data_IF_554458944269
#
_entry.id   IF_554458944269
#
_cell.length_a   1.000
_cell.length_b   1.000
_cell.length_c   1.000
_cell.angle_alpha   90.00
_cell.angle_beta   90.00
_cell.angle_gamma   90.00
#
_symmetry.space_group_name_H-M   'P 1'
#
loop_
_entity.id
_entity.type
_entity.pdbx_description
1 polymer ?
#
# COMPACT_ATOMS: atom_id res chain seq x y z
N UNK A 1 -28.81 63.67 -22.96
CA UNK A 1 -29.97 63.28 -24.64
C UNK A 1 -29.42 62.73 -25.22
N UNK A 2 -29.69 61.30 -25.79
CA UNK A 2 -29.71 60.87 -26.81
C UNK A 2 -28.17 59.54 -26.95
N UNK A 3 -28.97 58.23 -26.53
CA UNK A 3 -28.20 56.98 -26.97
C UNK A 3 -28.55 56.64 -28.58
N UNK A 4 -27.41 56.03 -28.93
CA UNK A 4 -27.89 54.40 -29.84
C UNK A 4 -26.47 53.34 -30.41
N UNK A 5 -26.83 52.34 -29.85
CA UNK A 5 -25.57 51.25 -30.36
C UNK A 5 -26.16 50.90 -31.41
N UNK A 6 -24.80 50.03 -31.89
CA UNK A 6 -25.41 48.83 -32.60
C UNK A 6 -24.08 47.91 -33.15
N UNK A 7 -23.91 46.85 -33.28
CA UNK A 7 -23.61 45.80 -33.29
C UNK A 7 -23.16 44.78 -34.23
N UNK A 8 -21.94 43.94 -34.19
CA UNK A 8 -21.56 43.14 -34.54
C UNK A 8 -20.45 42.79 -35.65
N UNK A 9 -19.18 42.55 -35.67
CA UNK A 9 -19.14 40.74 -35.36
C UNK A 9 -18.93 40.38 -37.07
N UNK A 10 -17.69 40.00 -37.57
CA UNK A 10 -17.32 38.55 -37.66
C UNK A 10 -16.06 38.41 -38.74
N UNK A 11 -15.16 37.63 -38.11
CA UNK A 11 -13.57 37.57 -39.07
C UNK A 11 -14.09 36.16 -39.38
N UNK A 12 -13.74 35.20 -40.15
CA UNK A 12 -13.15 33.88 -40.78
C UNK A 12 -12.46 34.21 -42.19
N UNK A 13 -11.25 33.85 -41.84
CA UNK A 13 -10.53 33.98 -43.10
C UNK A 13 -9.97 32.88 -43.31
N UNK A 14 -9.91 32.57 -44.88
CA UNK A 14 -9.23 31.30 -45.64
C UNK A 14 -8.78 30.27 -45.10
N UNK A 15 -8.55 28.72 -46.04
CA UNK A 15 -8.55 28.77 -47.11
C UNK A 15 -8.24 27.76 -47.90
N UNK A 16 -8.57 27.15 -48.97
CA UNK A 16 -8.67 25.79 -49.95
C UNK A 16 -7.60 25.57 -50.39
N UNK A 17 -6.91 24.06 -49.57
CA UNK A 17 -5.67 23.76 -50.29
C UNK A 17 -6.25 22.22 -50.29
N UNK A 18 -6.07 21.25 -50.97
CA UNK A 18 -5.49 20.88 -52.09
C UNK A 18 -5.30 19.45 -52.72
N UNK A 19 -5.73 18.93 -53.59
CA UNK A 19 -5.40 17.49 -54.17
C UNK A 19 -6.14 15.98 -54.18
N UNK A 20 -6.96 15.68 -54.79
CA UNK A 20 -7.33 14.41 -55.03
C UNK A 20 -5.91 13.71 -55.57
N UNK A 21 -5.64 12.15 -55.23
CA UNK A 21 -4.36 11.65 -56.16
C UNK A 21 -4.80 9.84 -55.74
N UNK A 22 -5.37 9.23 -56.72
CA UNK A 22 -5.61 7.80 -57.29
C UNK A 22 -5.02 6.64 -56.60
N UNK A 23 -6.57 5.85 -55.88
CA UNK A 23 -6.70 4.49 -56.41
C UNK A 23 -5.56 3.50 -56.02
N UNK A 24 -6.00 2.11 -55.72
CA UNK A 24 -5.77 1.29 -56.05
C UNK A 24 -5.42 -0.02 -54.44
N UNK A 25 -5.80 -1.26 -54.64
CA UNK A 25 -5.69 -2.32 -53.74
C UNK A 25 -6.45 -2.32 -52.78
N UNK A 26 -7.30 -3.41 -53.05
CA UNK A 26 -8.69 -4.25 -51.99
C UNK A 26 -6.85 -5.33 -51.78
N UNK A 27 -6.56 -5.68 -50.61
CA UNK A 27 -5.76 -6.42 -50.20
C UNK A 27 -6.10 -6.68 -48.75
N UNK A 28 -7.15 -8.07 -48.51
CA UNK A 28 -6.63 -8.76 -47.06
C UNK A 28 -7.15 -8.21 -45.76
N UNK A 29 -8.21 -8.22 -44.77
CA UNK A 29 -7.93 -8.22 -43.36
C UNK A 29 -7.29 -9.40 -42.77
N UNK A 30 -6.24 -8.67 -42.60
CA UNK A 30 -5.77 -9.74 -41.38
C UNK A 30 -5.57 -8.85 -40.33
N UNK A 31 -6.64 -9.20 -38.98
CA UNK A 31 -7.00 -8.60 -38.21
C UNK A 31 -5.45 -8.68 -37.06
N UNK A 32 -4.72 -7.55 -37.53
CA UNK A 32 -3.64 -7.24 -36.21
C UNK A 32 -4.24 -6.10 -35.38
N UNK A 33 -4.97 -6.86 -34.34
CA UNK A 33 -5.66 -6.63 -32.93
C UNK A 33 -4.19 -6.54 -32.20
N UNK A 34 -3.59 -5.27 -32.17
CA UNK A 34 -2.38 -4.82 -31.42
C UNK A 34 -3.06 -4.64 -30.38
N UNK A 35 -3.08 -6.09 -29.74
CA UNK A 35 -3.62 -5.91 -27.63
C UNK A 35 -2.44 -4.76 -27.11
N UNK A 36 -3.66 -3.99 -26.80
CA UNK A 36 -2.63 -2.90 -25.93
C UNK A 36 -1.56 -3.90 -24.33
N UNK A 37 -0.70 -3.15 -24.21
CA UNK A 37 0.05 -4.28 -23.20
C UNK A 37 -0.83 -4.15 -21.72
N UNK A 38 -1.13 -5.62 -21.28
CA UNK A 38 -1.74 -5.47 -20.10
C UNK A 38 -1.36 -4.49 -19.14
N UNK A 39 -2.31 -2.91 -19.01
CA UNK A 39 -2.05 -2.00 -18.07
C UNK A 39 -2.27 -2.64 -16.56
N UNK A 40 -1.13 -2.86 -15.66
CA UNK A 40 -0.98 -2.90 -14.32
C UNK A 40 -1.17 -4.42 -14.01
N UNK A 41 -0.42 -5.15 -14.00
CA UNK A 41 -0.20 -6.60 -12.84
C UNK A 41 -1.43 -6.05 -11.75
N UNK A 42 -2.41 -6.77 -11.34
CA UNK A 42 -3.43 -6.61 -10.07
C UNK A 42 -2.26 -6.52 -8.76
N UNK A 43 -2.36 -5.50 -7.97
CA UNK A 43 -1.15 -4.87 -7.44
C UNK A 43 -2.05 -5.98 -6.03
N UNK A 44 -2.85 -6.88 -6.21
CA UNK A 44 -3.92 -7.19 -4.80
C UNK A 44 -3.33 -9.03 -4.76
N UNK A 45 -2.17 -9.20 -4.69
CA UNK A 45 -1.79 -11.01 -4.70
C UNK A 45 -1.28 -11.12 -3.29
N UNK A 46 -1.26 -10.42 -2.37
CA UNK A 46 -0.69 -10.58 -1.35
C UNK A 46 -1.56 -9.74 -0.30
N UNK A 47 -3.11 -10.35 -0.03
CA UNK A 47 -3.48 -9.75 1.07
C UNK A 47 -2.87 -10.85 2.06
N UNK A 48 -2.41 -9.96 3.23
CA UNK A 48 -1.56 -10.94 4.09
C UNK A 48 -2.38 -11.91 5.17
N UNK A 49 -2.08 -13.34 5.44
CA UNK A 49 -3.54 -13.61 6.26
C UNK A 49 -3.39 -13.54 7.86
N UNK A 50 -4.91 -13.23 8.17
CA UNK A 50 -6.16 -12.70 8.60
C UNK A 50 -4.86 -12.69 10.22
N UNK A 51 -3.94 -13.74 10.53
CA UNK A 51 -3.40 -14.55 11.33
C UNK A 51 -1.86 -15.04 10.86
N UNK A 52 -1.21 -14.28 11.91
CA UNK A 52 0.77 -14.82 10.88
C UNK A 52 1.37 -15.24 12.37
N UNK A 53 1.56 -16.64 12.46
CA UNK A 53 2.02 -17.10 13.43
C UNK A 53 3.85 -17.39 13.76
N UNK A 54 4.75 -17.14 14.14
CA UNK A 54 5.86 -17.11 14.05
C UNK A 54 6.63 -16.32 14.77
N UNK A 55 8.11 -15.81 14.36
CA UNK A 55 8.56 -14.99 14.93
C UNK A 55 8.78 -13.26 14.76
N UNK A 56 8.89 -12.61 15.37
CA UNK A 56 8.84 -10.45 15.61
C UNK A 56 9.84 -10.31 16.31
N UNK A 57 10.96 -9.56 15.09
CA UNK A 57 11.69 -8.93 15.89
C UNK A 57 11.63 -7.39 15.49
N UNK A 58 11.08 -6.61 16.79
CA UNK A 58 11.02 -5.12 16.97
C UNK A 58 12.06 -4.67 17.30
N UNK A 59 12.50 -3.40 16.80
CA UNK A 59 13.63 -2.60 16.74
C UNK A 59 13.61 -1.11 16.48
N UNK A 60 14.24 -0.47 17.32
CA UNK A 60 14.08 1.29 17.39
C UNK A 60 15.62 1.65 16.25
N UNK A 61 14.55 2.59 15.73
CA UNK A 61 16.01 2.90 14.21
C UNK A 61 16.53 4.43 14.63
N UNK A 62 17.82 4.53 14.58
CA UNK A 62 18.06 5.71 15.11
C UNK A 62 16.91 7.54 15.13
N UNK A 63 16.38 7.06 13.88
CA UNK A 63 15.66 8.67 13.71
C UNK A 63 14.08 8.05 14.52
N UNK A 64 14.00 7.14 15.42
CA UNK A 64 12.57 7.52 16.25
C UNK A 64 11.45 6.23 15.92
N UNK A 65 11.88 5.98 14.64
CA UNK A 65 11.09 5.00 13.67
C UNK A 65 11.20 3.51 14.56
N UNK A 66 9.93 2.68 14.15
CA UNK A 66 10.37 1.18 14.68
C UNK A 66 9.97 0.02 13.54
N UNK A 67 10.98 -0.34 13.51
CA UNK A 67 10.58 -1.34 12.47
C UNK A 67 10.46 -3.10 12.98
N UNK A 68 9.26 -3.70 12.29
CA UNK A 68 8.53 -5.06 13.17
C UNK A 68 9.10 -5.52 12.24
N UNK A 69 9.76 -6.59 12.17
CA UNK A 69 10.29 -7.71 11.36
C UNK A 69 9.53 -8.77 11.55
N UNK A 70 8.43 -9.50 10.61
CA UNK A 70 7.94 -10.72 10.82
C UNK A 70 8.22 -11.70 10.04
N UNK A 71 8.27 -12.68 11.10
CA UNK A 71 8.86 -14.58 10.41
C UNK A 71 8.10 -15.56 10.46
N UNK A 72 8.00 -16.25 9.84
CA UNK A 72 7.17 -17.58 9.76
C UNK A 72 8.24 -18.82 9.60
N UNK A 73 8.55 -19.49 10.58
CA UNK A 73 9.82 -19.98 10.83
C UNK A 73 10.92 -19.66 10.70
N UNK A 74 12.14 -19.65 9.77
CA UNK A 74 13.24 -19.13 9.42
C UNK A 74 12.88 -17.76 8.32
N UNK A 75 11.70 -17.93 7.51
CA UNK A 75 11.78 -17.25 6.25
C UNK A 75 11.55 -15.55 6.79
N UNK A 76 12.05 -14.65 6.54
CA UNK A 76 11.25 -13.09 6.18
C UNK A 76 10.19 -13.02 5.68
N UNK A 77 8.78 -12.52 6.04
CA UNK A 77 7.10 -12.43 5.20
C UNK A 77 7.06 -11.38 5.19
N UNK A 78 7.13 -10.17 6.28
CA UNK A 78 7.20 -8.95 5.51
C UNK A 78 7.65 -8.00 7.25
N UNK A 79 8.31 -6.26 6.99
CA UNK A 79 8.75 -5.29 7.63
C UNK A 79 7.32 -4.71 7.73
N UNK A 80 6.96 -3.93 9.16
CA UNK A 80 6.35 -2.68 9.14
C UNK A 80 7.16 -1.64 9.83
N UNK A 81 7.02 -0.81 9.08
CA UNK A 81 8.02 0.43 10.03
C UNK A 81 6.39 1.56 10.74
N UNK A 82 6.62 1.84 11.87
CA UNK A 82 6.16 2.77 12.05
C UNK A 82 6.97 4.39 12.67
N UNK A 83 6.79 5.28 11.72
CA UNK A 83 7.36 6.38 11.60
C UNK A 83 7.20 7.69 13.43
N UNK A 84 7.33 7.94 14.01
CA UNK A 84 7.79 8.50 14.80
C UNK A 84 8.38 9.52 15.32
N UNK A 85 8.53 10.90 15.79
CA UNK A 85 9.06 11.81 16.48
C UNK A 85 9.52 11.89 17.05
N UNK A 86 9.27 11.11 18.34
CA UNK A 86 10.13 11.04 19.45
C UNK A 86 10.27 9.50 19.82
N UNK A 87 11.74 9.23 20.61
CA UNK A 87 12.32 8.05 20.94
C UNK A 87 11.61 7.76 22.00
N UNK A 88 10.76 6.62 22.52
CA UNK A 88 10.33 5.83 23.50
C UNK A 88 10.84 5.12 23.89
N UNK A 89 11.15 4.50 25.52
CA UNK A 89 11.71 3.63 25.84
C UNK A 89 11.00 2.23 25.16
N UNK A 90 10.48 2.02 23.85
CA UNK A 90 9.99 1.26 23.08
C UNK A 90 10.91 -0.16 23.13
N UNK A 91 10.77 -0.85 23.55
CA UNK A 91 10.75 -2.82 23.49
C UNK A 91 11.59 -2.84 22.51
N UNK A 92 12.83 -2.68 22.32
CA UNK A 92 14.05 -3.38 21.44
C UNK A 92 13.49 -4.90 22.08
N UNK A 93 12.84 -5.61 21.25
CA UNK A 93 12.72 -7.20 21.58
C UNK A 93 12.41 -7.86 20.27
N UNK A 94 13.19 -9.26 20.77
CA UNK A 94 13.00 -10.68 20.02
C UNK A 94 11.95 -11.15 20.23
N UNK A 95 10.77 -11.37 19.88
CA UNK A 95 9.81 -12.51 19.76
C UNK A 95 9.84 -13.60 19.15
N UNK A 96 10.01 -14.65 20.12
CA UNK A 96 10.13 -16.02 19.36
C UNK A 96 9.02 -17.05 18.91
N UNK A 97 7.87 -16.19 19.91
CA UNK A 97 6.16 -17.21 19.70
C UNK A 97 5.31 -15.91 19.80
N UNK A 98 4.83 -15.37 18.68
CA UNK A 98 4.45 -14.33 18.88
C UNK A 98 3.38 -14.61 17.62
N UNK A 99 1.37 -14.49 17.72
CA UNK A 99 0.81 -14.34 16.72
C UNK A 99 0.51 -13.08 16.50
N UNK A 100 0.69 -12.69 15.42
CA UNK A 100 0.60 -11.49 14.42
C UNK A 100 -0.35 -11.40 13.47
N UNK A 101 -1.22 -9.88 13.98
CA UNK A 101 -2.44 -9.77 12.58
C UNK A 101 -2.31 -8.33 12.24
N UNK A 102 -2.74 -8.31 11.36
CA UNK A 102 -1.79 -7.25 10.38
C UNK A 102 -3.91 -6.82 9.45
N UNK A 103 -4.27 -5.38 9.91
CA UNK A 103 -5.50 -4.87 9.45
C UNK A 103 -5.28 -3.70 9.35
N UNK A 104 -6.00 -2.91 8.44
CA UNK A 104 -5.98 -1.21 8.22
C UNK A 104 -4.65 -0.65 8.57
N UNK A 105 -3.80 -1.50 8.16
CA UNK A 105 -2.37 -0.44 8.57
C UNK A 105 -1.89 -0.67 10.02
N UNK A 106 -2.88 -1.18 11.02
CA UNK A 106 -2.35 -1.70 12.10
C UNK A 106 -1.81 -3.04 12.26
N UNK A 107 -0.67 -2.83 12.98
CA UNK A 107 0.22 -4.23 13.29
C UNK A 107 -0.07 -4.85 14.97
N UNK A 108 -0.47 -5.56 14.93
CA UNK A 108 -0.81 -6.42 16.24
C UNK A 108 -0.01 -7.48 16.61
N UNK A 109 0.50 -7.89 17.65
CA UNK A 109 1.63 -8.58 18.04
C UNK A 109 1.54 -9.25 18.95
N UNK A 110 0.67 -10.36 19.21
CA UNK A 110 0.61 -11.07 20.66
C UNK A 110 1.60 -11.94 21.00
N UNK A 111 2.26 -11.66 21.61
CA UNK A 111 4.15 -12.16 22.29
C UNK A 111 2.95 -13.31 23.26
N UNK A 112 3.16 -14.59 22.38
CA UNK A 112 2.18 -16.11 23.47
C UNK A 112 3.11 -16.53 24.75
N UNK A 113 4.09 -16.10 24.71
CA UNK A 113 4.88 -16.65 25.88
C UNK A 113 4.97 -15.57 26.96
N UNK A 114 4.36 -14.38 27.11
CA UNK A 114 4.30 -13.42 28.44
C UNK A 114 3.00 -12.93 28.32
N UNK A 115 1.91 -13.31 27.22
CA UNK A 115 0.78 -12.94 26.78
C UNK A 115 0.65 -11.10 26.86
N UNK A 116 1.26 -10.79 26.18
CA UNK A 116 1.26 -9.11 25.78
C UNK A 116 0.64 -9.16 24.65
N UNK A 117 0.26 -8.01 24.36
CA UNK A 117 -0.08 -7.43 22.98
C UNK A 117 0.54 -6.31 23.06
N UNK A 118 0.97 -6.18 21.43
CA UNK A 118 1.81 -4.85 20.83
C UNK A 118 1.10 -4.60 20.03
N UNK A 119 0.66 -3.55 20.00
CA UNK A 119 -0.46 -3.04 18.87
C UNK A 119 0.66 -1.72 18.45
N UNK A 120 1.24 -1.65 17.20
CA UNK A 120 1.84 -0.39 16.27
C UNK A 120 0.56 0.54 15.45
N UNK A 121 0.41 1.42 15.42
CA UNK A 121 -0.46 2.20 14.61
C UNK A 121 -0.03 3.77 14.70
N UNK A 122 -0.64 4.57 13.45
CA UNK A 122 -0.86 5.73 13.32
C UNK A 122 -2.48 6.58 13.43
N UNK A 123 -3.05 5.15 13.33
CA UNK A 123 -4.67 5.88 12.91
C UNK A 123 -5.28 5.45 14.82
N UNK A 124 -5.72 6.46 15.23
CA UNK A 124 -6.42 6.54 16.57
C UNK A 124 -7.89 5.73 16.97
N UNK A 125 -8.93 5.76 15.80
CA UNK A 125 -9.76 5.98 16.08
C UNK A 125 -10.43 4.33 15.15
N UNK A 126 -9.58 3.75 14.76
CA UNK A 126 -9.80 2.68 14.23
C UNK A 126 -9.59 1.21 15.11
N UNK A 127 -8.34 1.52 16.22
CA UNK A 127 -7.82 0.27 16.37
C UNK A 127 -8.39 -0.53 17.51
N UNK A 128 -9.41 0.64 18.24
CA UNK A 128 -10.26 -0.71 19.46
C UNK A 128 -11.63 -1.44 18.91
N UNK A 129 -12.10 -1.12 17.88
CA UNK A 129 -12.93 -1.86 16.94
C UNK A 129 -12.19 -3.45 16.02
N UNK A 130 -11.03 -3.33 15.89
CA UNK A 130 -9.86 -3.97 15.36
C UNK A 130 -10.29 -5.03 16.81
N UNK A 131 -9.10 -4.62 18.28
CA UNK A 131 -9.26 -5.44 19.45
C UNK A 131 -9.91 -5.66 19.74
N UNK A 132 -11.22 -5.57 19.38
CA UNK A 132 -12.33 -6.21 20.27
C UNK A 132 -13.11 -7.33 19.36
N UNK A 133 -12.75 -8.08 18.15
CA UNK A 133 -12.37 -9.09 16.92
C UNK A 133 -11.67 -9.67 17.55
N UNK A 134 -10.69 -9.37 17.76
CA UNK A 134 -9.54 -10.40 18.35
C UNK A 134 -9.68 -11.64 19.48
N UNK A 135 -9.31 -13.06 19.24
CA UNK A 135 -9.45 -14.09 20.46
C UNK A 135 -8.87 -13.17 21.70
N UNK A 136 -9.81 -13.61 22.62
CA UNK A 136 -9.13 -12.95 23.95
C UNK A 136 -7.97 -13.78 24.22
N UNK A 137 -7.23 -13.20 24.06
CA UNK A 137 -5.78 -13.94 24.33
C UNK A 137 -4.56 -13.17 25.45
N UNK A 138 -4.45 -11.91 25.50
CA UNK A 138 -3.37 -11.53 26.09
C UNK A 138 -4.03 -10.56 27.47
N UNK A 139 -3.02 -10.88 28.90
CA UNK A 139 -3.37 -9.72 30.00
C UNK A 139 -3.41 -8.43 29.79
N UNK A 140 -2.29 -7.79 29.18
CA UNK A 140 -1.71 -6.92 28.84
C UNK A 140 -1.79 -6.32 27.57
N UNK A 141 -2.55 -4.80 27.01
CA UNK A 141 -2.55 -4.23 25.93
C UNK A 141 -1.02 -3.03 25.64
N UNK A 142 -0.35 -2.78 24.82
CA UNK A 142 0.78 -1.38 24.88
C UNK A 142 0.15 -1.48 22.83
N UNK A 143 -0.05 -0.03 23.55
CA UNK A 143 -0.57 0.87 21.92
C UNK A 143 0.19 1.65 21.82
N UNK A 144 1.18 1.21 20.66
CA UNK A 144 2.25 2.36 20.51
C UNK A 144 1.98 3.64 18.73
N UNK A 145 2.13 4.59 19.50
CA UNK A 145 1.66 5.55 18.04
C UNK A 145 2.21 6.01 17.35
N UNK A 146 2.07 5.96 16.21
CA UNK A 146 3.35 6.99 15.17
C UNK A 146 2.19 7.81 14.33
N UNK A 147 3.42 8.41 13.62
CA UNK A 147 2.31 9.12 12.42
C UNK A 147 1.97 9.21 11.04
N UNK A 148 3.30 8.07 10.55
CA UNK A 148 3.08 7.13 9.71
C UNK A 148 3.20 6.07 9.54
N UNK A 149 3.09 4.95 8.71
CA UNK A 149 3.49 3.80 8.46
C UNK A 149 4.05 3.17 6.95
N UNK A 150 4.55 2.08 7.03
CA UNK A 150 4.87 1.88 5.66
C UNK A 150 5.21 -0.14 6.20
N UNK A 151 4.79 -0.58 5.06
CA UNK A 151 4.85 -1.75 4.91
C UNK A 151 5.58 -2.44 3.73
N UNK A 152 6.32 -3.30 3.95
CA UNK A 152 7.40 -3.76 3.31
C UNK A 152 7.39 -5.07 3.30
N UNK A 153 7.22 -5.97 1.85
CA UNK A 153 6.98 -7.60 1.77
C UNK A 153 8.14 -8.24 1.23
N UNK A 154 8.25 -8.98 1.97
CA UNK A 154 9.62 -10.06 1.49
C UNK A 154 8.84 -10.44 0.08
N UNK A 155 9.71 -9.87 -0.99
CA UNK A 155 9.13 -10.55 -2.55
C UNK A 155 9.46 -12.52 -1.78
N UNK A 156 8.49 -13.59 -2.03
CA UNK A 156 8.57 -14.65 -2.38
C UNK A 156 9.74 -14.94 -3.15
N UNK A 157 10.87 -15.12 -2.86
CA UNK A 157 12.39 -15.84 -3.86
C UNK A 157 11.93 -16.66 -4.52
N UNK A 158 11.81 -16.03 -6.14
CA UNK A 158 11.19 -16.71 -7.52
C UNK A 158 11.26 -15.62 -8.62
N UNK A 159 11.42 -14.76 -8.98
CA UNK A 159 11.04 -13.94 -9.95
C UNK A 159 12.65 -12.96 -10.17
N UNK A 160 13.54 -13.00 -10.04
CA UNK A 160 14.85 -12.25 -10.70
C UNK A 160 15.21 -13.59 -11.70
N UNK A 161 14.49 -13.45 -12.82
CA UNK A 161 15.40 -14.05 -14.24
C UNK A 161 14.01 -14.42 -15.01
N UNK A 162 13.54 -12.99 -15.83
CA UNK A 162 13.33 -13.17 -16.95
C UNK A 162 12.97 -12.02 -18.03
#
# INVERSE_FOLDING_TARGET
>A
MNSRAIIRASFLTTGLISMTLFMQCQSNTDELSASAPPTSFPDSLFEPPTEIRGRVAIKMEPHGSIRAKVFQGDRYFYEYILDRERQQNILVRDINNAAVYLQNEHLIIDDLAIRHRYVLTFKDNSVQKFLTRLPTGPKKTFIIRGYGSSLTHSRPLGLDNY
#
